data_IF_760920078810
#
_entry.id   IF_760920078810
#
_cell.length_a   1.000
_cell.length_b   1.000
_cell.length_c   1.000
_cell.angle_alpha   90.00
_cell.angle_beta   90.00
_cell.angle_gamma   90.00
#
_symmetry.space_group_name_H-M   'P 1'
#
loop_
_entity.id
_entity.type
_entity.pdbx_description
1 polymer ?
#
# COMPACT_ATOMS: atom_id res chain seq x y z
N UNK A 1 4.45 25.19 7.25
CA UNK A 1 3.36 24.19 6.12
C UNK A 1 2.58 23.71 7.04
N UNK A 2 1.05 23.85 7.21
CA UNK A 2 0.08 23.29 7.69
C UNK A 2 0.41 21.53 7.78
N UNK A 3 0.03 21.09 8.76
CA UNK A 3 0.16 19.41 8.43
C UNK A 3 -1.14 18.72 9.11
N UNK A 4 -1.62 17.84 8.60
CA UNK A 4 -3.16 17.37 9.06
C UNK A 4 -2.98 16.32 9.81
N UNK A 5 -3.43 16.80 10.71
CA UNK A 5 -2.78 16.38 12.48
C UNK A 5 -3.14 14.54 12.76
N UNK A 6 -4.08 14.30 11.57
CA UNK A 6 -4.43 12.81 11.59
C UNK A 6 -3.15 12.13 10.66
N UNK A 7 -2.35 12.65 10.29
CA UNK A 7 -1.20 12.03 9.43
C UNK A 7 0.15 12.09 10.34
N UNK A 8 -0.06 13.05 10.63
CA UNK A 8 1.28 13.19 12.02
C UNK A 8 1.15 12.24 13.00
N UNK A 9 0.16 11.69 13.73
CA UNK A 9 -0.09 10.77 14.62
C UNK A 9 -0.21 9.15 13.90
N UNK A 10 -0.27 9.02 12.38
CA UNK A 10 -0.17 7.87 12.09
C UNK A 10 0.99 7.93 11.75
N UNK A 11 2.45 8.67 11.77
CA UNK A 11 3.32 8.24 11.04
C UNK A 11 4.15 7.23 12.21
N UNK A 12 4.28 6.89 12.86
CA UNK A 12 4.69 5.81 13.68
C UNK A 12 4.64 4.63 13.31
N UNK A 13 3.44 4.07 12.87
CA UNK A 13 2.59 2.77 12.27
C UNK A 13 3.83 2.77 10.73
N UNK A 14 3.39 4.16 10.02
CA UNK A 14 3.77 3.76 8.63
C UNK A 14 5.15 3.73 8.65
N UNK A 15 5.95 4.31 9.46
CA UNK A 15 7.49 4.09 9.21
C UNK A 15 7.92 2.57 9.93
N UNK A 16 6.41 2.00 11.05
CA UNK A 16 6.98 0.50 10.96
C UNK A 16 6.65 -0.75 9.87
N UNK A 17 5.74 -0.22 9.01
CA UNK A 17 5.44 -1.00 7.93
C UNK A 17 6.36 -0.44 7.11
N UNK A 18 7.23 0.54 6.92
CA UNK A 18 8.12 0.88 6.02
C UNK A 18 9.42 -0.48 6.31
N UNK A 19 10.00 -0.45 7.74
CA UNK A 19 11.06 -0.84 8.22
C UNK A 19 10.62 -2.39 8.03
N UNK A 20 9.83 -3.11 8.32
CA UNK A 20 9.11 -4.31 7.46
C UNK A 20 9.43 -4.88 6.02
N UNK A 21 8.95 -3.79 5.27
CA UNK A 21 9.01 -4.15 3.73
C UNK A 21 10.39 -3.61 3.69
N UNK A 22 10.84 -3.04 3.87
CA UNK A 22 12.55 -3.03 4.09
C UNK A 22 13.24 -3.73 4.25
N UNK A 23 12.87 -4.26 5.42
CA UNK A 23 14.02 -5.80 5.62
C UNK A 23 13.81 -7.09 4.97
N UNK A 24 12.47 -7.02 4.88
CA UNK A 24 12.01 -8.41 3.63
C UNK A 24 12.18 -7.92 2.25
N UNK A 25 12.83 -7.14 1.63
CA UNK A 25 12.50 -6.68 0.39
C UNK A 25 12.20 -8.11 -0.72
N UNK A 26 11.47 -7.76 -1.61
CA UNK A 26 10.94 -8.73 -2.69
C UNK A 26 11.39 -8.62 -4.36
N UNK A 27 12.06 -8.90 -5.06
CA UNK A 27 12.14 -8.84 -6.27
C UNK A 27 10.85 -8.69 -7.29
N UNK A 28 10.89 -7.93 -8.57
CA UNK A 28 10.02 -7.54 -9.50
C UNK A 28 9.03 -8.89 -9.52
N UNK A 29 7.41 -9.07 -9.32
CA UNK A 29 6.79 -10.08 -10.00
C UNK A 29 6.91 -11.23 -8.80
N UNK A 30 7.79 -11.05 -7.61
CA UNK A 30 7.81 -11.86 -6.61
C UNK A 30 7.28 -11.24 -5.15
N UNK A 31 6.78 -10.19 -5.17
CA UNK A 31 6.33 -9.62 -3.73
C UNK A 31 5.23 -9.88 -2.92
N UNK A 32 5.16 -11.30 -3.19
CA UNK A 32 4.14 -11.79 -2.88
C UNK A 32 3.67 -11.75 -1.18
N UNK A 33 4.79 -11.82 -0.16
CA UNK A 33 4.87 -11.29 1.15
C UNK A 33 4.37 -9.56 1.22
N UNK A 34 4.71 -9.03 -0.03
CA UNK A 34 4.76 -7.43 0.11
C UNK A 34 3.05 -6.82 -0.14
N UNK A 35 2.70 -7.83 -1.19
CA UNK A 35 1.39 -7.68 -1.95
C UNK A 35 0.55 -8.13 -0.82
N UNK A 36 0.73 -9.19 0.34
CA UNK A 36 0.16 -9.68 1.25
C UNK A 36 0.08 -8.56 2.44
N UNK A 37 1.31 -7.88 2.96
CA UNK A 37 0.93 -6.35 3.77
C UNK A 37 0.38 -5.49 3.15
N UNK A 38 0.41 -5.08 2.35
CA UNK A 38 -0.62 -3.70 1.62
C UNK A 38 -2.09 -4.45 1.73
N UNK A 39 -2.36 -5.73 1.32
CA UNK A 39 -3.68 -6.06 1.28
C UNK A 39 -4.37 -5.89 2.86
N UNK A 40 -3.50 -6.59 3.96
CA UNK A 40 -4.29 -6.99 5.11
C UNK A 40 -4.07 -5.65 6.06
N UNK A 41 -3.52 -4.59 5.86
CA UNK A 41 -3.62 -3.08 6.05
C UNK A 41 -4.33 -2.55 5.42
N UNK A 42 -5.00 -2.45 3.97
CA UNK A 42 -6.47 -1.67 3.72
C UNK A 42 -7.34 -2.87 3.76
N UNK A 43 -7.23 -4.21 4.34
CA UNK A 43 -8.17 -4.71 4.79
C UNK A 43 -8.84 -3.87 6.18
N UNK A 44 -7.62 -4.15 6.98
CA UNK A 44 -7.78 -3.88 8.34
C UNK A 44 -8.53 -2.01 8.41
N UNK A 45 -8.25 -1.17 7.79
CA UNK A 45 -8.48 0.18 7.80
C UNK A 45 -10.14 0.10 6.75
N UNK A 46 -10.76 -1.24 6.37
CA UNK A 46 -11.99 -1.45 5.94
C UNK A 46 -12.31 -0.89 4.30
N UNK A 47 -10.90 -1.19 3.59
CA UNK A 47 -10.93 -0.34 1.91
C UNK A 47 -11.11 -1.97 1.48
N UNK A 48 -12.00 -1.81 0.46
CA UNK A 48 -12.49 -2.56 -0.59
C UNK A 48 -11.18 -2.98 -1.16
N UNK A 49 -10.79 -4.24 -1.50
CA UNK A 49 -9.40 -4.59 -2.42
C UNK A 49 -9.98 -5.76 -3.78
N UNK A 50 -8.73 -5.60 -4.69
CA UNK A 50 -8.42 -6.00 -5.36
C UNK A 50 -7.33 -7.02 -5.63
N UNK A 51 -7.06 -7.74 -5.82
CA UNK A 51 -5.48 -8.80 -6.06
C UNK A 51 -5.91 -9.83 -6.86
N UNK A 52 -4.49 -10.26 -7.87
CA UNK A 52 -4.03 -10.74 -8.79
C UNK A 52 -3.71 -10.63 -10.16
N UNK A 53 -3.45 -8.83 -9.99
CA UNK A 53 -3.22 -8.15 -11.29
C UNK A 53 -1.92 -7.73 -11.46
N UNK A 54 -1.79 -8.10 -12.64
CA UNK A 54 0.05 -8.47 -12.53
C UNK A 54 1.02 -9.41 -12.01
N UNK A 55 0.18 -10.50 -11.35
CA UNK A 55 0.36 -11.45 -10.58
C UNK A 55 0.30 -10.82 -8.84
N UNK A 56 1.28 -10.07 -8.58
CA UNK A 56 1.52 -9.49 -6.85
C UNK A 56 0.61 -7.91 -6.87
N UNK A 57 0.16 -7.49 -8.06
CA UNK A 57 -0.69 -6.06 -7.87
C UNK A 57 -2.11 -6.09 -7.11
N UNK A 58 -1.87 -5.12 -5.84
CA UNK A 58 -2.90 -5.13 -5.48
C UNK A 58 -3.74 -3.74 -5.58
N UNK A 59 -5.41 -3.22 -5.89
CA UNK A 59 -6.07 -2.17 -5.73
C UNK A 59 -6.86 -2.43 -4.66
N UNK A 60 -6.57 -0.91 -4.08
CA UNK A 60 -7.59 -0.17 -2.82
C UNK A 60 -8.69 0.79 -3.51
N UNK A 61 -10.19 0.46 -3.56
CA UNK A 61 -11.14 1.34 -3.67
C UNK A 61 -11.64 2.31 -2.41
N UNK A 62 -11.31 3.61 -2.87
CA UNK A 62 -11.95 4.93 -1.53
C UNK A 62 -13.10 5.53 -2.48
N UNK A 63 -14.21 5.07 -1.94
CA UNK A 63 -15.57 5.99 -2.85
C UNK A 63 -16.25 6.55 -1.42
N UNK A 64 -16.57 7.98 -1.63
CA UNK A 64 -17.17 9.03 -1.18
C UNK A 64 -18.11 9.85 -2.34
N UNK A 65 -19.51 9.32 -2.12
CA UNK A 65 -20.71 9.89 -3.04
C UNK A 65 -20.84 9.50 -3.84
N UNK A 66 -21.31 9.96 -4.64
CA UNK A 66 -22.23 9.03 -6.27
C UNK A 66 -21.61 9.54 -7.49
N UNK A 67 -20.50 10.29 -7.48
CA UNK A 67 -19.86 10.58 -9.09
C UNK A 67 -18.87 9.52 -9.38
N UNK A 68 -18.75 9.74 -10.72
CA UNK A 68 -18.16 8.29 -11.53
C UNK A 68 -16.68 8.76 -11.61
N UNK A 69 -16.51 10.13 -11.58
CA UNK A 69 -15.24 10.71 -11.60
C UNK A 69 -14.21 9.65 -10.82
N UNK A 70 -12.80 9.31 -11.23
CA UNK A 70 -12.05 8.86 -9.83
C UNK A 70 -10.62 9.37 -9.87
N UNK A 71 -9.53 9.14 -9.14
CA UNK A 71 -8.31 9.57 -9.08
C UNK A 71 -7.54 8.66 -8.97
N UNK A 72 -6.56 8.05 -9.40
CA UNK A 72 -5.80 7.21 -9.62
C UNK A 72 -4.51 7.67 -8.65
N UNK A 73 -3.49 7.32 -7.05
CA UNK A 73 -2.82 7.03 -6.84
C UNK A 73 -2.07 5.54 -7.00
N UNK A 74 -0.63 5.99 -7.33
CA UNK A 74 0.21 4.50 -7.47
C UNK A 74 1.16 4.91 -6.94
N UNK A 75 2.08 3.39 -6.18
CA UNK A 75 3.01 3.68 -5.45
C UNK A 75 3.77 1.91 -6.31
N UNK A 76 4.94 2.13 -6.25
CA UNK A 76 5.29 0.58 -6.53
C UNK A 76 6.40 -0.60 -5.26
N UNK A 77 6.42 -1.70 -5.17
CA UNK A 77 6.43 -2.06 -3.95
C UNK A 77 7.92 -3.00 -4.35
N UNK A 78 8.42 -3.06 -5.37
CA UNK A 78 9.35 -4.15 -5.68
C UNK A 78 10.82 -3.72 -5.46
N UNK A 79 11.63 -4.37 -4.72
CA UNK A 79 13.13 -4.39 -4.85
C UNK A 79 14.00 -4.43 -5.76
N UNK A 80 14.94 -3.96 -5.45
CA UNK A 80 16.15 -4.33 -6.51
C UNK A 80 17.31 -5.39 -6.23
N UNK A 81 17.81 -5.90 -7.01
CA UNK A 81 19.13 -6.89 -6.58
C UNK A 81 20.49 -5.80 -6.63
N UNK A 82 20.23 -5.81 -5.24
CA UNK A 82 21.84 -4.77 -5.00
C UNK A 82 22.42 -5.48 -4.12
N UNK A 83 23.77 -5.09 -4.47
CA UNK A 83 24.41 -6.36 -3.05
C UNK A 83 25.23 -5.24 -2.45
#
# INVERSE_FOLDING_TARGET
MKLIDSLVTQAAGIASIRRDIHAHPELCFQEVRTADVVAAKLTEWGIPIHRGLATTGVIGIVKNGTSSRAIGLRADMDALPVT
#
